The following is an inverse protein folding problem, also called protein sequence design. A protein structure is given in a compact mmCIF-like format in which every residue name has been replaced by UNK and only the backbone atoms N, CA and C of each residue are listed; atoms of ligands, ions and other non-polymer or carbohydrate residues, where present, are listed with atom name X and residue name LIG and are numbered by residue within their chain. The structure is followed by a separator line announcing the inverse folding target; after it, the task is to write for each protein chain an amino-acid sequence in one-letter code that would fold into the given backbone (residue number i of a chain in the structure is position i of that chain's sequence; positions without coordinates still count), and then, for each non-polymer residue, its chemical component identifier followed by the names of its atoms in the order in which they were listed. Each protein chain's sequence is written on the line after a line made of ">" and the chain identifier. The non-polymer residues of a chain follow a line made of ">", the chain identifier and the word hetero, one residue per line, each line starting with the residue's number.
data_IF_337397572163
#
_entry.id   IF_337397572163
#
_cell.length_a   1.000
_cell.length_b   1.000
_cell.length_c   1.000
_cell.angle_alpha   90.00
_cell.angle_beta   90.00
_cell.angle_gamma   90.00
#
_symmetry.space_group_name_H-M   'P 1'
#
loop_
_entity.id
_entity.type
_entity.pdbx_description
1 polymer ?
#
# COMPACT_ATOMS: atom_id res chain seq x y z
N UNK A 1 -8.90 -28.79 12.34
CA UNK A 1 -8.30 -28.57 11.16
C UNK A 1 -7.81 -27.00 11.04
N UNK A 2 -6.87 -26.31 11.63
CA UNK A 2 -6.90 -25.17 11.81
C UNK A 2 -6.25 -24.71 9.95
N UNK A 3 -6.90 -23.69 9.63
CA UNK A 3 -6.34 -23.57 8.02
C UNK A 3 -4.68 -22.80 8.10
N UNK A 4 -3.63 -23.01 7.16
CA UNK A 4 -2.09 -22.03 7.31
C UNK A 4 -2.65 -20.43 6.95
N UNK A 5 -2.69 -20.02 7.59
CA UNK A 5 -2.94 -18.38 7.47
C UNK A 5 -1.48 -17.97 6.16
N UNK A 6 -2.12 -17.58 4.67
CA UNK A 6 -0.92 -17.26 4.11
C UNK A 6 -0.05 -16.20 5.09
N UNK A 7 1.23 -16.22 4.70
CA UNK A 7 1.99 -15.13 5.37
C UNK A 7 2.09 -13.87 4.88
N UNK A 8 0.98 -13.53 3.80
CA UNK A 8 0.43 -12.05 3.95
C UNK A 8 0.26 -11.04 4.90
N UNK A 9 -0.59 -11.62 5.86
CA UNK A 9 -1.03 -11.55 7.45
C UNK A 9 0.47 -10.73 8.29
N UNK A 10 1.52 -10.76 7.55
CA UNK A 10 2.24 -10.18 8.88
C UNK A 10 2.84 -9.54 7.78
N UNK A 11 2.73 -8.66 6.50
CA UNK A 11 2.89 -7.37 6.08
C UNK A 11 1.99 -6.52 6.85
N UNK A 12 2.23 -5.66 7.49
CA UNK A 12 0.93 -4.64 8.19
C UNK A 12 0.61 -3.92 6.80
N UNK A 13 -0.63 -4.49 6.47
CA UNK A 13 -1.45 -3.57 5.70
C UNK A 13 -1.33 -1.84 5.37
N UNK A 14 -0.58 -1.16 5.52
CA UNK A 14 -0.43 -0.02 5.80
C UNK A 14 0.89 -0.18 5.02
N UNK A 15 1.76 -0.97 4.76
CA UNK A 15 3.00 -1.22 3.64
C UNK A 15 2.43 -1.91 2.37
N UNK A 16 0.97 -1.83 2.45
CA UNK A 16 0.68 -2.13 0.94
C UNK A 16 -0.03 -1.28 0.11
N UNK A 17 0.98 -0.76 -1.14
CA UNK A 17 -0.14 0.16 -1.51
C UNK A 17 -1.58 0.01 -1.84
N UNK A 18 -2.47 0.74 -1.36
CA UNK A 18 -4.20 0.70 -1.56
C UNK A 18 -4.99 -0.90 -1.71
N UNK A 19 -4.61 -2.16 -0.15
CA UNK A 19 -4.15 -3.10 -0.60
C UNK A 19 -3.87 -4.12 -1.45
N UNK A 20 -3.39 -3.44 -2.50
CA UNK A 20 -2.49 -3.90 -4.11
C UNK A 20 -1.60 -5.01 -3.06
N UNK A 21 -1.37 -5.73 -4.41
CA UNK A 21 0.37 -6.90 -3.70
C UNK A 21 1.13 -6.25 -3.88
N UNK A 22 1.47 -4.82 -4.09
CA UNK A 22 2.64 -4.05 -4.04
C UNK A 22 2.70 -3.39 -2.61
N UNK A 23 4.33 -3.31 -2.21
CA UNK A 23 4.79 -2.90 -1.44
C UNK A 23 5.82 -2.21 -1.43
N UNK A 24 6.14 -0.85 -1.03
CA UNK A 24 7.42 -0.38 -0.71
C UNK A 24 8.32 -0.43 0.04
N UNK A 25 9.36 -0.84 0.27
CA UNK A 25 10.33 -1.20 1.22
C UNK A 25 11.86 0.14 1.20
N UNK A 26 11.99 0.77 1.62
CA UNK A 26 12.90 2.16 1.21
C UNK A 26 12.63 2.62 0.02
N UNK A 27 13.18 2.75 -0.75
CA UNK A 27 13.18 3.87 -2.10
C UNK A 27 12.72 2.13 -3.41
N UNK A 28 12.62 1.35 -2.83
CA UNK A 28 12.28 0.08 -3.83
C UNK A 28 10.55 -0.67 -3.47
N UNK A 29 10.65 -0.66 -4.96
CA UNK A 29 9.00 -1.33 -4.74
C UNK A 29 8.92 -3.30 -5.12
N UNK A 30 8.24 -3.64 -4.48
CA UNK A 30 8.23 -4.95 -4.30
C UNK A 30 6.92 -5.58 -4.19
N UNK A 31 6.59 -6.67 -5.25
CA UNK A 31 5.44 -7.65 -5.47
C UNK A 31 5.54 -8.62 -4.64
N UNK A 32 4.38 -8.57 -3.42
CA UNK A 32 3.93 -9.79 -2.43
C UNK A 32 3.27 -10.68 -3.51
N UNK A 33 4.04 -12.05 -3.44
CA UNK A 33 3.58 -13.40 -4.05
C UNK A 33 3.01 -14.45 -2.91
N UNK A 34 2.80 -14.90 -2.97
CA UNK A 34 2.06 -16.42 -2.37
C UNK A 34 3.85 -17.29 -1.58
N UNK A 35 4.95 -17.29 -2.41
CA UNK A 35 5.87 -17.51 -2.63
C UNK A 35 7.08 -16.74 -1.86
N UNK A 36 6.84 -15.08 -1.88
CA UNK A 36 7.37 -14.16 -0.95
C UNK A 36 7.38 -12.92 -1.51
N UNK A 37 8.70 -12.03 -1.81
CA UNK A 37 8.58 -10.82 -2.77
C UNK A 37 9.44 -11.11 -3.52
N UNK A 38 8.88 -10.23 -4.92
CA UNK A 38 10.04 -10.08 -6.07
C UNK A 38 10.06 -8.45 -5.99
N UNK A 39 11.24 -8.16 -6.16
CA UNK A 39 11.64 -6.79 -6.52
C UNK A 39 11.30 -6.56 -8.43
N UNK A 40 10.57 -5.36 -7.77
CA UNK A 40 10.30 -4.79 -9.56
C UNK A 40 11.43 -3.63 -9.98
N UNK A 41 11.98 -4.25 -10.99
CA UNK A 41 13.40 -3.62 -11.66
C UNK A 41 12.75 -3.08 -12.86
N UNK A 42 11.61 -3.00 -13.11
CA UNK A 42 11.43 -2.32 -14.57
C UNK A 42 10.92 -0.83 -14.43
N UNK A 43 11.48 0.55 -14.63
CA UNK A 43 11.54 1.62 -14.54
C UNK A 43 10.48 2.52 -14.58
N UNK A 44 9.54 2.25 -15.60
CA UNK A 44 8.60 2.75 -16.03
C UNK A 44 7.55 2.49 -15.49
N UNK A 45 7.58 1.02 -14.79
CA UNK A 45 6.54 0.20 -14.28
C UNK A 45 6.68 0.48 -12.62
N UNK A 46 8.03 0.88 -11.92
CA UNK A 46 8.07 1.39 -10.79
C UNK A 46 7.71 3.23 -10.58
N UNK A 47 7.57 3.90 -12.24
CA UNK A 47 7.32 5.05 -12.25
C UNK A 47 5.99 5.23 -11.73
N UNK A 48 4.97 4.34 -12.48
CA UNK A 48 3.88 4.33 -12.44
C UNK A 48 3.25 3.95 -10.91
N UNK A 49 4.37 2.86 -10.32
CA UNK A 49 3.45 2.75 -8.64
C UNK A 49 4.32 4.05 -8.08
N UNK A 50 5.03 5.02 -8.30
CA UNK A 50 5.50 6.21 -7.53
C UNK A 50 3.85 7.22 -7.72
N UNK A 51 4.02 7.32 -8.84
CA UNK A 51 2.56 8.61 -9.18
C UNK A 51 1.18 7.61 -8.33
N UNK A 52 0.91 6.52 -8.36
CA UNK A 52 -0.10 5.88 -7.81
C UNK A 52 0.05 6.33 -6.31
N UNK A 53 1.41 5.90 -5.35
CA UNK A 53 1.41 6.38 -4.49
C UNK A 53 0.91 7.83 -3.60
N UNK A 54 1.77 8.32 -4.44
CA UNK A 54 1.50 9.81 -4.43
C UNK A 54 0.40 10.30 -4.64
N UNK A 55 -1.09 10.01 -5.47
CA UNK A 55 -1.87 10.12 -5.90
C UNK A 55 -3.37 9.76 -4.13
N UNK A 56 -2.24 8.39 -3.82
CA UNK A 56 -3.27 7.71 -2.86
C UNK A 56 -2.50 8.74 -1.60
N UNK A 57 -1.90 9.55 -1.17
CA UNK A 57 -1.29 9.93 -0.14
C UNK A 57 -2.35 11.17 -0.34
N UNK A 58 -2.59 11.86 -1.50
CA UNK A 58 -2.93 13.03 -1.66
C UNK A 58 -4.71 12.86 -1.06
N UNK A 59 -5.24 11.27 -1.50
CA UNK A 59 -6.69 10.99 -1.43
C UNK A 59 -6.84 10.87 0.45
N UNK A 60 -5.70 10.20 0.97
CA UNK A 60 -5.81 9.88 2.25
C UNK A 60 -5.84 10.97 3.12
N UNK A 61 -4.67 12.20 2.43
CA UNK A 61 -5.30 13.57 3.34
C UNK A 61 -6.25 13.82 3.74
N UNK A 62 -7.09 14.23 2.06
CA UNK A 62 -8.43 14.79 1.87
C UNK A 62 -9.34 13.94 2.80
N UNK A 63 -9.28 13.06 2.59
CA UNK A 63 -10.63 11.94 3.52
C UNK A 63 -9.97 11.88 5.19
N UNK A 64 -9.30 12.86 5.47
CA UNK A 64 -9.11 12.72 7.12
C UNK A 64 -8.97 14.39 7.18
N UNK A 65 -8.60 15.03 6.31
CA UNK A 65 -9.30 16.51 6.26
C UNK A 65 -10.76 16.73 6.17
N UNK A 66 -11.94 15.85 5.36
CA UNK A 66 -12.82 15.68 5.67
C UNK A 66 -13.47 15.44 7.02
N UNK A 67 -12.57 14.26 7.47
CA UNK A 67 -13.31 13.61 8.90
C UNK A 67 -12.80 14.40 9.95
N UNK A 68 -12.05 15.35 10.03
CA UNK A 68 -11.77 16.17 10.75
C UNK A 68 -12.88 17.04 10.99
N UNK A 69 -13.10 17.80 9.65
CA UNK A 69 -14.26 19.02 9.34
C UNK A 69 -15.77 18.26 9.97
N UNK A 70 -15.78 16.76 9.63
CA UNK A 70 -17.12 16.31 10.09
C UNK A 70 -17.45 16.26 11.92
N UNK A 71 -16.25 15.74 12.34
CA UNK A 71 -15.77 15.97 13.82
C UNK A 71 -16.39 17.03 14.39
N UNK A 72 -15.48 18.26 13.65
CA UNK A 72 -16.14 19.62 14.41
C UNK A 72 -17.23 20.49 13.94
N UNK A 73 -18.22 19.67 13.59
CA UNK A 73 -19.50 20.35 13.30
C UNK A 73 -20.32 19.91 14.61
N UNK A 74 -20.81 20.91 14.83
CA UNK A 74 -21.31 20.83 16.43
C UNK A 74 -23.29 19.86 16.16
#
# INVERSE_FOLDING_TARGET
>A
MSRPSPPFVSVRASERLAGTPVVRRGAKWWLATTAGSLLVSDPDFTGELDRFAADMAVAERAVAELSLQLKARP
#
